data_IF_092855670704
#
_entry.id   IF_092855670704
#
_cell.length_a   1.000
_cell.length_b   1.000
_cell.length_c   1.000
_cell.angle_alpha   90.00
_cell.angle_beta   90.00
_cell.angle_gamma   90.00
#
_symmetry.space_group_name_H-M   'P 1'
#
loop_
_entity.id
_entity.type
_entity.pdbx_description
1 polymer ?
#
# COMPACT_ATOMS: atom_id res chain seq x y z
N UNK A 1 2.27 0.97 -0.81
CA UNK A 1 1.39 0.28 -1.26
C UNK A 1 -0.12 0.96 -1.41
N UNK A 2 -0.80 -0.03 -1.98
CA UNK A 2 -2.35 0.78 -2.17
C UNK A 2 -3.39 -0.59 -2.49
N UNK A 3 -4.33 -0.51 -1.46
CA UNK A 3 -5.50 -0.95 -1.26
C UNK A 3 -6.54 -0.51 -1.49
N UNK A 4 -7.31 -1.54 -2.10
CA UNK A 4 -9.15 -1.67 -2.25
C UNK A 4 -9.51 -2.33 -1.25
N UNK A 5 -11.00 -1.93 -0.44
CA UNK A 5 -11.35 -2.81 0.25
C UNK A 5 -13.15 -2.70 0.20
N UNK A 6 -13.54 -3.64 0.79
CA UNK A 6 -15.63 -3.59 1.30
C UNK A 6 -15.58 -2.36 2.31
N UNK A 7 -14.74 -1.93 3.19
CA UNK A 7 -14.52 -0.35 4.39
C UNK A 7 -13.57 -0.05 4.21
N UNK A 8 -12.92 0.70 3.15
CA UNK A 8 -11.68 1.39 3.40
C UNK A 8 -12.05 1.96 4.58
N UNK A 9 -12.64 2.44 5.40
CA UNK A 9 -13.20 3.96 6.67
C UNK A 9 -12.33 2.78 8.04
N UNK A 10 -13.04 1.61 8.22
CA UNK A 10 -12.70 0.55 8.96
C UNK A 10 -11.12 0.14 8.81
N UNK A 11 -10.89 -0.20 7.55
CA UNK A 11 -9.19 -0.77 7.18
C UNK A 11 -8.31 0.24 7.64
N UNK A 12 -8.67 1.96 6.75
CA UNK A 12 -7.59 2.83 7.59
C UNK A 12 -8.08 2.56 8.73
N UNK A 13 -8.74 2.85 10.08
CA UNK A 13 -8.64 2.85 11.44
C UNK A 13 -7.58 1.79 11.72
N UNK A 14 -8.41 0.61 11.64
CA UNK A 14 -7.20 -0.47 11.78
C UNK A 14 -5.90 -0.43 11.63
N UNK A 15 -5.07 -0.04 10.04
CA UNK A 15 -3.98 0.53 9.33
C UNK A 15 -3.63 1.11 10.81
N UNK A 16 -4.16 2.52 11.09
CA UNK A 16 -3.57 3.70 11.65
C UNK A 16 -3.39 3.17 13.08
N UNK A 17 -4.40 2.56 13.53
CA UNK A 17 -3.72 1.81 15.17
C UNK A 17 -3.00 0.67 15.15
N UNK A 18 -1.98 0.73 13.83
CA UNK A 18 -0.44 -0.24 14.16
C UNK A 18 0.22 1.01 13.27
N UNK A 19 0.29 2.00 13.82
CA UNK A 19 1.13 2.71 13.46
C UNK A 19 1.76 3.12 11.80
N UNK A 20 0.32 2.84 11.05
CA UNK A 20 0.64 2.90 9.51
C UNK A 20 0.28 4.43 9.40
N UNK A 21 0.71 4.92 8.31
CA UNK A 21 0.39 6.42 7.72
C UNK A 21 -0.31 6.09 5.90
N UNK A 22 -1.55 5.66 6.40
CA UNK A 22 -2.55 6.25 5.56
C UNK A 22 -3.12 7.02 4.94
N UNK A 23 -3.31 7.03 3.62
CA UNK A 23 -4.15 8.41 2.92
C UNK A 23 -5.21 7.61 1.95
N UNK A 24 -6.11 8.61 1.97
CA UNK A 24 -7.38 7.89 1.15
C UNK A 24 -7.17 8.99 -0.17
N UNK A 25 -7.39 7.67 -1.07
CA UNK A 25 -7.59 8.12 -2.45
C UNK A 25 -8.81 8.15 -2.75
N UNK A 26 -9.46 8.71 -4.09
CA UNK A 26 -10.56 8.14 -4.48
C UNK A 26 -11.18 6.78 -4.65
N UNK A 27 -12.29 6.59 -4.95
CA UNK A 27 -12.84 5.10 -5.34
C UNK A 27 -12.47 3.51 -4.29
N UNK A 28 -12.65 4.33 -3.15
CA UNK A 28 -12.62 3.34 -1.71
C UNK A 28 -11.20 3.00 -1.71
N UNK A 29 -10.07 3.59 -2.30
CA UNK A 29 -8.70 3.32 -2.59
C UNK A 29 -8.01 3.90 -1.04
N UNK A 30 -6.99 2.76 -0.52
CA UNK A 30 -5.97 3.63 0.24
C UNK A 30 -4.80 3.51 0.11
N UNK A 31 -4.29 4.29 0.09
CA UNK A 31 -2.76 4.31 -0.04
C UNK A 31 -1.61 4.12 1.50
N UNK A 32 -0.66 3.20 1.84
CA UNK A 32 -0.17 2.95 2.83
C UNK A 32 1.43 3.16 2.65
N UNK A 33 1.82 3.57 3.60
CA UNK A 33 3.74 4.36 3.33
C UNK A 33 4.21 3.22 4.46
N UNK A 34 5.51 2.62 4.04
CA UNK A 34 5.94 2.16 4.70
C UNK A 34 5.83 0.68 5.22
N UNK A 35 4.44 0.32 5.25
CA UNK A 35 4.05 -1.52 5.18
C UNK A 35 3.95 -1.96 3.73
N UNK A 36 4.76 -3.51 3.75
CA UNK A 36 4.39 -4.30 2.61
C UNK A 36 2.74 -4.62 2.47
N UNK A 37 2.55 -5.82 1.25
CA UNK A 37 1.82 -5.60 0.77
C UNK A 37 0.82 -7.03 2.20
N UNK A 38 1.87 -7.58 2.22
CA UNK A 38 1.40 -9.24 3.85
C UNK A 38 1.21 -8.03 4.79
N UNK A 39 2.06 -6.98 5.38
CA UNK A 39 1.59 -6.32 6.59
C UNK A 39 0.24 -6.07 6.52
N UNK A 40 -0.54 -5.20 5.06
CA UNK A 40 -1.73 -4.64 4.79
C UNK A 40 -2.27 -5.67 4.93
N UNK A 41 -2.08 -6.77 4.37
CA UNK A 41 -3.39 -8.07 4.39
C UNK A 41 -3.69 -8.92 5.34
N UNK A 42 -2.48 -9.01 6.48
CA UNK A 42 -2.53 -9.37 7.86
C UNK A 42 -3.74 -8.67 8.69
N UNK A 43 -3.46 -6.90 8.99
CA UNK A 43 -4.07 -6.21 9.40
C UNK A 43 -5.67 -6.27 9.19
N UNK A 44 -5.69 -6.13 7.58
CA UNK A 44 -7.09 -6.19 7.23
C UNK A 44 -7.67 -7.48 7.64
N UNK A 45 -7.31 -8.36 7.60
CA UNK A 45 -8.21 -10.23 8.09
C UNK A 45 -7.94 -9.73 9.37
N UNK A 46 -7.45 -9.55 10.57
CA UNK A 46 -7.69 -9.14 12.09
C UNK A 46 -8.85 -7.88 11.80
N UNK A 47 -8.67 -7.49 10.85
CA UNK A 47 -10.01 -6.39 11.57
C UNK A 47 -11.31 -6.54 10.81
N UNK A 48 -11.11 -7.74 10.38
CA UNK A 48 -12.62 -8.51 9.71
C UNK A 48 -13.04 -7.64 8.37
N UNK A 49 -12.10 -7.32 7.67
CA UNK A 49 -12.68 -6.08 6.50
C UNK A 49 -12.05 -7.03 5.11
N UNK A 50 -12.77 -7.11 4.13
CA UNK A 50 -12.66 -7.72 3.13
C UNK A 50 -11.83 -6.67 1.91
N UNK A 51 -10.32 -7.38 1.42
CA UNK A 51 -9.78 -7.17 0.54
C UNK A 51 -9.70 -7.09 -1.23
N UNK A 52 -10.11 -6.26 -2.02
CA UNK A 52 -10.27 -6.58 -3.09
C UNK A 52 -9.63 -6.27 -4.42
N UNK A 53 -8.40 -5.57 -3.58
CA UNK A 53 -7.36 -5.02 -4.36
C UNK A 53 -6.21 -4.59 -3.38
N UNK A 54 -4.56 -5.51 -3.69
CA UNK A 54 -3.88 -5.17 -2.92
C UNK A 54 -2.47 -5.31 -3.49
N UNK A 55 -1.98 -4.20 -4.01
CA UNK A 55 -0.90 -4.06 -4.55
C UNK A 55 0.68 -2.92 -4.25
N UNK A 56 1.66 -4.05 -3.75
CA UNK A 56 2.60 -3.31 -3.97
C UNK A 56 3.38 -2.24 -4.42
N UNK A 57 3.28 -1.29 -4.41
CA UNK A 57 4.05 -0.15 -4.93
C UNK A 57 5.67 -0.85 -5.69
N UNK A 58 5.69 -1.37 -6.51
CA UNK A 58 7.08 -1.24 -7.25
C UNK A 58 7.41 -0.01 -7.69
N UNK A 59 8.62 0.40 -7.69
CA UNK A 59 9.31 1.44 -8.02
C UNK A 59 8.69 1.93 -8.90
N UNK A 60 8.65 3.07 -9.42
CA UNK A 60 8.01 3.17 -11.11
C UNK A 60 9.24 2.62 -11.38
N UNK A 61 8.69 2.24 -13.01
CA UNK A 61 9.74 1.67 -14.34
C UNK A 61 10.44 2.95 -14.50
N UNK A 62 10.55 4.34 -14.47
CA UNK A 62 11.07 5.17 -14.20
C UNK A 62 12.51 5.38 -13.41
N UNK A 63 11.91 5.13 -12.08
CA UNK A 63 13.20 4.86 -11.17
C UNK A 63 14.10 3.52 -11.40
N UNK A 64 13.42 2.45 -11.75
CA UNK A 64 14.06 1.34 -12.12
C UNK A 64 14.84 1.70 -13.46
N UNK A 65 14.84 2.20 -14.09
CA UNK A 65 15.39 2.33 -15.53
C UNK A 65 16.47 3.85 -14.86
N UNK A 66 15.99 4.79 -14.44
CA UNK A 66 17.27 5.64 -13.58
C UNK A 66 18.68 5.23 -12.85
N UNK A 67 17.92 3.95 -12.06
CA UNK A 67 18.82 3.42 -11.47
C UNK A 67 19.79 2.89 -12.00
N UNK A 68 18.91 2.13 -13.43
CA UNK A 68 19.78 0.91 -14.46
C UNK A 68 20.61 2.08 -14.96
N UNK A 69 20.54 3.43 -15.60
CA UNK A 69 21.62 4.24 -16.69
C UNK A 69 22.35 4.82 -15.45
N UNK A 70 22.51 5.16 -14.26
CA UNK A 70 23.29 5.25 -13.07
C UNK A 70 24.21 4.67 -12.79
N UNK A 71 23.79 3.41 -12.61
CA UNK A 71 25.08 2.19 -12.51
C UNK A 71 25.58 2.00 -13.97
N UNK A 72 25.23 1.95 -14.87
CA UNK A 72 25.67 1.80 -16.13
C UNK A 72 26.70 2.77 -16.80
N UNK A 73 26.96 3.73 -15.65
CA UNK A 73 27.74 4.64 -16.28
C UNK A 73 28.74 5.47 -15.06
N UNK A 74 28.77 4.40 -14.34
CA UNK A 74 29.98 4.19 -13.16
C UNK A 74 30.95 3.29 -13.88
#
# INVERSE_FOLDING_TARGET
VRVRSADPQRLAAALRSNDLHVTTGGDHLLLVQGASSERVGEIAFAAGVPVHELLSDGGSLEEIFLHLTTEARA
#
